data_IF_886532518867
#
_entry.id   IF_886532518867
#
_cell.length_a   1.000
_cell.length_b   1.000
_cell.length_c   1.000
_cell.angle_alpha   90.00
_cell.angle_beta   90.00
_cell.angle_gamma   90.00
#
_symmetry.space_group_name_H-M   'P 1'
#
loop_
_entity.id
_entity.type
_entity.pdbx_description
1 polymer ?
#
# COMPACT_ATOMS: atom_id res chain seq x y z
N UNK A 1 -14.36 -18.36 48.69
CA UNK A 1 -15.93 -18.31 49.39
C UNK A 1 -16.31 -18.66 47.89
N UNK A 2 -17.16 -19.28 47.27
CA UNK A 2 -17.88 -19.55 46.08
C UNK A 2 -19.23 -19.59 46.39
N UNK A 3 -20.27 -19.20 45.43
CA UNK A 3 -21.58 -19.29 45.51
C UNK A 3 -22.37 -18.78 46.70
N UNK A 4 -21.80 -17.20 46.26
CA UNK A 4 -22.69 -15.93 46.89
C UNK A 4 -23.36 -15.06 45.81
N UNK A 5 -24.62 -14.79 45.73
CA UNK A 5 -25.78 -14.20 45.04
C UNK A 5 -25.43 -12.66 45.03
N UNK A 6 -25.02 -11.97 44.05
CA UNK A 6 -25.11 -10.55 43.45
C UNK A 6 -26.02 -10.09 44.14
N UNK A 7 -26.02 -8.86 44.78
CA UNK A 7 -26.92 -7.90 45.43
C UNK A 7 -27.82 -8.31 46.98
N UNK A 8 -27.22 -9.85 47.35
CA UNK A 8 -27.47 -10.12 48.13
C UNK A 8 -26.62 -9.92 49.62
N UNK A 9 -27.03 -9.53 50.36
CA UNK A 9 -26.30 -9.01 51.72
C UNK A 9 -25.93 -10.06 52.51
N UNK A 10 -24.75 -9.98 52.92
CA UNK A 10 -23.63 -11.24 53.63
C UNK A 10 -23.06 -10.79 54.85
N UNK A 11 -23.18 -11.86 55.68
CA UNK A 11 -22.58 -11.11 56.85
C UNK A 11 -21.76 -12.02 57.78
N UNK A 12 -20.89 -11.74 58.19
CA UNK A 12 -19.22 -12.54 58.52
C UNK A 12 -19.40 -12.09 60.17
N UNK A 13 -19.16 -13.38 60.81
CA UNK A 13 -17.91 -13.49 62.35
C UNK A 13 -17.16 -14.26 61.78
N UNK A 14 -16.05 -14.24 62.65
CA UNK A 14 -14.79 -14.85 62.70
C UNK A 14 -14.57 -14.99 63.80
N UNK A 15 -14.13 -16.13 64.14
CA UNK A 15 -14.10 -16.61 65.59
C UNK A 15 -12.43 -17.62 65.26
N UNK A 16 -11.46 -17.36 66.39
CA UNK A 16 -10.20 -18.34 66.37
C UNK A 16 -10.12 -19.59 67.11
N UNK A 17 -9.87 -20.90 67.22
CA UNK A 17 -9.53 -21.63 67.53
C UNK A 17 -7.57 -21.81 67.62
N UNK A 18 -7.74 -22.19 69.18
CA UNK A 18 -5.94 -22.50 69.23
C UNK A 18 -6.11 -24.13 69.57
N UNK A 19 -4.50 -24.33 69.92
CA UNK A 19 -3.84 -25.45 69.71
C UNK A 19 -4.34 -26.38 70.75
N UNK A 20 -5.28 -26.05 71.77
CA UNK A 20 -6.32 -26.67 72.77
C UNK A 20 -7.59 -26.67 72.21
N UNK A 21 -8.32 -26.77 71.26
CA UNK A 21 -9.27 -26.76 70.39
C UNK A 21 -10.06 -25.66 71.27
N UNK A 22 -9.97 -24.68 71.93
CA UNK A 22 -10.55 -24.11 72.39
C UNK A 22 -11.29 -22.39 71.26
N UNK A 23 -12.19 -22.40 71.22
CA UNK A 23 -12.92 -21.51 70.38
C UNK A 23 -13.03 -19.85 71.00
N UNK A 24 -12.53 -18.76 70.52
CA UNK A 24 -12.59 -17.77 71.23
C UNK A 24 -14.22 -17.02 70.75
N UNK A 25 -14.90 -16.04 71.29
CA UNK A 25 -15.80 -15.30 71.21
C UNK A 25 -15.45 -14.90 69.72
N UNK A 26 -16.50 -14.67 69.20
CA UNK A 26 -16.35 -13.66 68.03
C UNK A 26 -16.55 -12.60 67.97
N UNK A 27 -15.50 -12.42 66.33
CA UNK A 27 -15.05 -10.62 66.29
C UNK A 27 -16.94 -10.15 65.61
N UNK A 28 -16.68 -8.71 65.87
CA UNK A 28 -17.88 -7.84 65.82
C UNK A 28 -18.44 -8.38 63.96
N UNK A 29 -19.72 -8.20 63.80
CA UNK A 29 -20.41 -8.77 62.45
C UNK A 29 -19.98 -7.31 61.32
N UNK A 30 -19.24 -7.83 59.75
CA UNK A 30 -18.84 -7.37 58.59
C UNK A 30 -19.68 -7.50 57.77
N UNK A 31 -20.65 -6.86 57.39
CA UNK A 31 -21.39 -6.77 56.35
C UNK A 31 -20.95 -6.76 54.96
N UNK A 32 -20.90 -7.69 53.46
CA UNK A 32 -20.33 -6.99 52.19
C UNK A 32 -22.06 -8.01 51.81
N UNK A 33 -21.68 -6.85 50.40
CA UNK A 33 -22.68 -6.97 49.45
C UNK A 33 -21.92 -7.49 48.00
N UNK A 34 -22.01 -8.54 47.33
CA UNK A 34 -21.28 -8.89 45.93
C UNK A 34 -22.21 -8.15 45.16
N UNK A 35 -21.39 -8.21 43.95
CA UNK A 35 -21.92 -7.60 42.88
C UNK A 35 -21.63 -7.75 41.31
N UNK A 36 -22.19 -7.88 40.61
CA UNK A 36 -21.45 -7.71 39.02
C UNK A 36 -20.61 -6.75 38.58
N UNK A 37 -20.34 -7.29 37.72
CA UNK A 37 -18.99 -6.02 37.18
C UNK A 37 -18.69 -6.84 35.79
N UNK A 38 -18.70 -5.92 34.91
CA UNK A 38 -18.41 -5.83 33.55
C UNK A 38 -17.21 -6.26 33.64
N UNK A 39 -16.95 -7.59 32.35
CA UNK A 39 -15.54 -8.25 32.22
C UNK A 39 -14.33 -7.00 31.85
N UNK A 40 -12.98 -7.29 31.89
CA UNK A 40 -11.84 -6.52 31.19
C UNK A 40 -12.01 -6.58 29.85
N UNK A 41 -11.71 -5.74 28.87
CA UNK A 41 -11.81 -5.67 27.74
C UNK A 41 -10.78 -6.82 27.43
N UNK A 42 -10.86 -7.61 25.97
CA UNK A 42 -9.88 -8.05 25.36
C UNK A 42 -8.67 -7.43 24.57
N UNK A 43 -7.47 -7.65 25.04
CA UNK A 43 -6.32 -6.99 24.22
C UNK A 43 -5.42 -7.75 23.42
N UNK A 44 -4.61 -7.36 22.48
CA UNK A 44 -3.56 -7.83 21.98
C UNK A 44 -4.37 -8.36 20.63
N UNK A 45 -5.31 -7.79 20.37
CA UNK A 45 -5.78 -8.35 18.87
C UNK A 45 -5.25 -8.32 17.78
N UNK A 46 -4.94 -8.86 17.19
CA UNK A 46 -4.23 -9.30 15.78
C UNK A 46 -4.94 -9.89 14.73
N UNK A 47 -4.51 -10.35 13.55
CA UNK A 47 -5.15 -11.09 12.64
C UNK A 47 -4.68 -11.01 11.53
N UNK A 48 -5.06 -11.95 10.33
CA UNK A 48 -4.86 -11.61 8.57
C UNK A 48 -5.97 -11.64 7.85
N UNK A 49 -6.06 -11.24 6.74
CA UNK A 49 -6.60 -11.68 5.65
C UNK A 49 -6.17 -12.37 4.40
N UNK A 50 -7.28 -13.89 4.19
CA UNK A 50 -6.71 -14.27 3.22
C UNK A 50 -7.48 -14.67 2.19
N UNK A 51 -7.17 -13.79 0.79
CA UNK A 51 -8.52 -13.31 0.26
C UNK A 51 -9.40 -12.87 0.57
N UNK A 52 -10.25 -13.09 1.25
CA UNK A 52 -11.81 -12.58 1.92
C UNK A 52 -12.04 -13.28 3.82
N UNK A 53 -11.39 -14.22 3.69
CA UNK A 53 -10.96 -14.53 4.97
C UNK A 53 -10.51 -14.41 5.89
N UNK A 54 -11.16 -13.45 7.10
CA UNK A 54 -10.58 -12.68 7.95
C UNK A 54 -10.41 -13.85 9.50
N UNK A 55 -9.36 -13.81 9.83
CA UNK A 55 -8.50 -14.95 10.78
C UNK A 55 -8.28 -13.76 11.48
N UNK A 56 -9.20 -13.80 13.14
CA UNK A 56 -8.56 -12.76 14.34
C UNK A 56 -8.18 -13.85 15.57
N UNK A 57 -7.52 -13.18 16.39
CA UNK A 57 -7.63 -13.48 17.85
C UNK A 57 -7.24 -12.69 18.65
N UNK A 58 -6.82 -13.02 19.73
CA UNK A 58 -7.12 -11.86 21.06
C UNK A 58 -6.34 -12.49 22.18
N UNK A 59 -6.00 -11.43 23.48
CA UNK A 59 -5.65 -12.22 24.56
C UNK A 59 -7.16 -11.66 25.68
N UNK A 60 -7.09 -12.64 26.38
CA UNK A 60 -8.22 -12.14 27.50
C UNK A 60 -7.49 -12.86 28.89
N UNK A 61 -7.67 -12.29 29.85
CA UNK A 61 -7.29 -12.60 31.39
C UNK A 61 -8.84 -12.88 31.81
N UNK A 62 -8.95 -14.21 32.31
CA UNK A 62 -10.27 -14.67 33.41
C UNK A 62 -10.24 -14.99 34.93
N UNK A 63 -9.83 -13.44 35.18
CA UNK A 63 -9.02 -13.55 36.37
C UNK A 63 -10.50 -13.68 37.88
N UNK A 64 -11.86 -13.55 36.79
CA UNK A 64 -13.00 -13.09 38.11
C UNK A 64 -13.20 -14.95 37.94
N UNK A 65 -13.44 -15.77 36.81
CA UNK A 65 -13.51 -16.94 36.27
C UNK A 65 -14.96 -16.81 35.93
N UNK A 66 -15.73 -15.91 35.74
CA UNK A 66 -17.31 -15.87 34.81
C UNK A 66 -17.38 -15.45 33.47
N UNK A 67 -16.36 -15.53 32.51
CA UNK A 67 -16.55 -15.48 31.00
C UNK A 67 -17.76 -16.51 30.53
N UNK A 68 -18.79 -15.71 30.18
CA UNK A 68 -19.45 -16.39 28.98
C UNK A 68 -19.14 -16.93 27.20
N UNK A 69 -19.13 -15.66 26.91
CA UNK A 69 -18.54 -15.53 25.40
C UNK A 69 -17.97 -14.68 24.85
N UNK A 70 -17.41 -13.99 23.92
CA UNK A 70 -16.84 -13.29 23.43
C UNK A 70 -17.76 -12.51 22.22
N UNK A 71 -17.87 -11.29 22.30
CA UNK A 71 -19.00 -10.75 20.76
C UNK A 71 -17.77 -10.24 20.03
N UNK A 72 -17.42 -10.44 18.62
CA UNK A 72 -16.83 -10.15 17.45
C UNK A 72 -17.55 -9.05 16.65
N UNK A 73 -17.32 -8.36 16.19
CA UNK A 73 -17.89 -6.73 15.34
C UNK A 73 -16.99 -6.73 14.36
N UNK A 74 -17.77 -6.07 13.02
CA UNK A 74 -17.02 -5.87 11.85
C UNK A 74 -17.73 -4.45 11.80
N UNK A 75 -16.49 -3.46 11.36
CA UNK A 75 -17.23 -2.40 10.90
C UNK A 75 -16.63 -2.07 9.98
N UNK A 76 -17.31 -1.87 8.77
CA UNK A 76 -16.47 -0.66 7.45
C UNK A 76 -16.31 0.84 7.44
N UNK A 77 -14.36 1.26 7.87
CA UNK A 77 -14.46 2.64 7.85
C UNK A 77 -14.42 3.47 6.21
N UNK A 78 -15.01 4.66 6.32
CA UNK A 78 -14.57 5.50 7.72
C UNK A 78 -16.14 5.41 8.72
N UNK A 79 -17.51 5.25 7.81
CA UNK A 79 -18.18 5.83 8.27
C UNK A 79 -19.71 4.72 8.47
N UNK A 80 -18.91 3.15 8.54
CA UNK A 80 -19.92 2.43 8.73
C UNK A 80 -20.80 1.69 10.30
N UNK A 81 -21.23 0.69 10.27
CA UNK A 81 -22.20 0.48 11.23
C UNK A 81 -21.40 -0.58 12.31
N UNK A 82 -21.13 -1.20 13.57
CA UNK A 82 -20.63 -2.40 14.09
C UNK A 82 -22.03 -3.21 14.10
N UNK A 83 -21.44 -4.10 12.81
CA UNK A 83 -22.31 -5.39 12.89
C UNK A 83 -21.76 -6.80 13.85
N UNK A 84 -22.69 -7.54 14.14
CA UNK A 84 -21.68 -9.17 14.99
C UNK A 84 -21.45 -9.49 14.10
N UNK A 85 -20.46 -10.15 13.84
CA UNK A 85 -20.08 -11.26 13.27
C UNK A 85 -20.25 -12.53 13.92
N UNK A 86 -19.79 -12.92 15.13
CA UNK A 86 -20.65 -13.84 16.25
C UNK A 86 -20.09 -13.63 17.22
N UNK A 87 -20.46 -15.38 18.08
CA UNK A 87 -20.18 -14.31 19.46
C UNK A 87 -19.34 -15.90 19.91
N UNK A 88 -17.78 -16.43 20.03
CA UNK A 88 -17.28 -17.30 20.34
C UNK A 88 -17.34 -17.68 21.67
N UNK A 89 -16.39 -18.60 22.03
CA UNK A 89 -16.33 -18.78 23.27
C UNK A 89 -14.89 -19.18 23.49
N UNK A 90 -13.97 -19.36 22.19
CA UNK A 90 -12.13 -19.32 22.00
C UNK A 90 -12.16 -17.67 21.90
N UNK A 91 -10.45 -17.97 22.33
CA UNK A 91 -9.91 -16.26 21.98
C UNK A 91 -9.73 -16.38 20.44
N UNK A 92 -10.14 -17.16 19.74
CA UNK A 92 -9.77 -16.89 17.76
C UNK A 92 -11.11 -16.94 17.72
N UNK A 93 -11.48 -16.52 16.25
CA UNK A 93 -12.50 -16.81 15.46
C UNK A 93 -12.21 -16.50 13.95
N UNK A 94 -12.71 -16.99 12.51
CA UNK A 94 -12.61 -16.75 11.54
C UNK A 94 -14.15 -16.44 10.91
N UNK A 95 -14.25 -15.70 9.96
CA UNK A 95 -15.26 -15.36 9.08
C UNK A 95 -14.99 -14.63 7.55
N UNK A 96 -16.06 -14.61 6.99
CA UNK A 96 -15.95 -13.96 5.72
C UNK A 96 -16.43 -12.90 5.28
N UNK A 97 -15.59 -11.91 4.34
CA UNK A 97 -16.33 -10.90 3.97
C UNK A 97 -16.97 -11.49 2.52
N UNK A 98 -18.37 -10.90 2.28
CA UNK A 98 -19.12 -11.33 0.97
C UNK A 98 -18.36 -10.53 -0.50
N UNK A 99 -18.54 -10.94 -1.52
CA UNK A 99 -18.87 -11.05 -2.73
C UNK A 99 -19.31 -9.62 -2.82
N UNK A 100 -18.54 -8.08 -2.94
CA UNK A 100 -18.17 -6.78 -3.05
C UNK A 100 -18.58 -6.10 -2.07
N UNK A 101 -18.31 -6.15 -0.66
CA UNK A 101 -17.79 -5.56 0.34
C UNK A 101 -16.51 -5.33 0.43
N UNK A 102 -15.84 -4.65 -0.42
CA UNK A 102 -14.18 -4.62 -0.69
C UNK A 102 -14.31 -3.29 0.14
N UNK A 103 -13.14 -3.12 1.17
CA UNK A 103 -13.09 -2.34 1.72
C UNK A 103 -12.36 -2.12 3.20
N UNK A 104 -12.31 -1.38 4.08
CA UNK A 104 -11.22 -1.45 5.58
C UNK A 104 -12.45 -1.51 6.32
N UNK A 105 -12.04 -2.91 7.00
CA UNK A 105 -12.59 -3.39 8.01
C UNK A 105 -11.98 -3.01 9.52
N UNK A 106 -12.62 -2.20 10.44
CA UNK A 106 -12.31 -2.46 11.90
C UNK A 106 -12.67 -3.18 12.70
N UNK A 107 -12.00 -4.36 13.10
CA UNK A 107 -12.47 -5.33 14.06
C UNK A 107 -12.40 -5.15 15.69
N UNK A 108 -13.76 -5.65 16.41
CA UNK A 108 -13.23 -5.20 17.81
C UNK A 108 -13.91 -6.67 18.75
N UNK A 109 -13.36 -6.57 19.83
CA UNK A 109 -14.41 -7.81 20.54
C UNK A 109 -14.22 -7.41 21.41
N UNK A 110 -15.74 -7.82 22.12
CA UNK A 110 -16.09 -7.75 23.57
C UNK A 110 -16.30 -8.59 24.26
N UNK A 111 -15.79 -8.67 25.96
CA UNK A 111 -16.04 -9.70 26.39
C UNK A 111 -17.50 -10.08 27.15
N UNK A 112 -18.30 -10.74 27.23
CA UNK A 112 -19.78 -10.93 28.09
C UNK A 112 -19.37 -11.74 29.51
N UNK A 113 -19.98 -11.56 30.77
CA UNK A 113 -19.85 -12.56 31.70
C UNK A 113 -21.20 -13.48 31.38
N UNK A 114 -21.27 -14.39 32.29
CA UNK A 114 -22.39 -15.58 32.96
C UNK A 114 -23.06 -14.85 34.05
N UNK A 115 -23.37 -13.41 33.86
CA UNK A 115 -23.82 -13.09 35.36
C UNK A 115 -25.16 -12.74 35.51
N UNK A 116 -26.06 -12.11 36.00
CA UNK A 116 -27.67 -11.79 35.59
C UNK A 116 -28.39 -10.56 35.98
N UNK A 117 -28.28 -9.50 35.48
CA UNK A 117 -28.19 -9.61 33.96
C UNK A 117 -26.73 -9.86 33.36
N UNK A 118 -26.29 -10.15 32.24
CA UNK A 118 -24.99 -10.81 32.01
C UNK A 118 -24.80 -9.17 31.51
N UNK A 119 -23.25 -8.83 32.05
CA UNK A 119 -22.78 -7.37 31.52
C UNK A 119 -21.32 -7.88 30.29
N UNK A 120 -21.31 -6.59 29.43
CA UNK A 120 -20.08 -6.79 28.61
C UNK A 120 -19.61 -5.56 28.45
N UNK A 121 -18.12 -5.91 28.52
CA UNK A 121 -16.71 -4.62 28.46
C UNK A 121 -17.13 -3.76 27.46
N UNK A 122 -16.17 -3.12 27.77
CA UNK A 122 -15.84 -2.33 26.53
C UNK A 122 -15.09 -3.05 25.75
N UNK A 123 -14.98 -2.58 24.05
CA UNK A 123 -14.55 -3.24 23.00
C UNK A 123 -12.96 -2.92 23.61
N UNK A 124 -12.46 -3.78 23.05
CA UNK A 124 -10.49 -3.53 22.39
C UNK A 124 -10.19 -2.81 21.62
N UNK A 125 -9.02 -2.68 21.49
CA UNK A 125 -8.73 -1.64 20.40
C UNK A 125 -9.47 -1.97 18.89
N UNK A 126 -9.04 -1.06 18.28
CA UNK A 126 -9.54 -1.37 16.58
C UNK A 126 -8.23 -2.42 16.07
N UNK A 127 -8.12 -3.26 15.27
CA UNK A 127 -7.61 -4.42 14.01
C UNK A 127 -8.44 -3.50 12.96
N UNK A 128 -7.47 -2.94 12.36
CA UNK A 128 -7.98 -2.66 10.37
C UNK A 128 -7.18 -4.06 9.95
N UNK A 129 -8.24 -4.22 8.78
CA UNK A 129 -7.66 -4.97 8.18
C UNK A 129 -8.22 -4.98 6.59
N UNK A 130 -7.49 -4.86 5.57
CA UNK A 130 -7.62 -4.52 4.46
C UNK A 130 -8.71 -5.79 3.54
N UNK A 131 -9.68 -6.20 2.77
CA UNK A 131 -9.98 -6.58 2.47
C UNK A 131 -10.46 -6.19 0.14
N UNK A 132 -9.89 -7.07 -0.13
CA UNK A 132 -10.58 -7.08 -1.52
C UNK A 132 -9.92 -6.27 -2.01
N UNK A 133 -10.06 -5.71 -3.66
CA UNK A 133 -9.47 -4.98 -4.64
C UNK A 133 -9.72 -3.56 -4.04
N UNK A 134 -8.82 -3.41 -3.02
CA UNK A 134 -8.90 -1.74 -2.59
C UNK A 134 -7.86 -1.27 -3.23
N UNK A 135 -7.79 0.03 -3.81
CA UNK A 135 -6.86 0.74 -5.17
C UNK A 135 -6.27 1.87 -3.81
N UNK A 136 -4.65 1.99 -4.60
CA UNK A 136 -3.53 2.77 -4.06
C UNK A 136 -4.06 4.78 -4.23
N UNK A 137 -3.78 4.77 -2.73
CA UNK A 137 -4.50 6.71 -2.34
C UNK A 137 -3.26 7.46 -2.52
N UNK A 138 -3.61 8.77 -2.01
CA UNK A 138 -2.42 9.94 -1.94
C UNK A 138 -1.50 9.19 -3.12
N UNK A 139 -1.71 9.50 -4.44
CA UNK A 139 -0.32 9.48 -5.58
C UNK A 139 -0.17 11.21 -5.01
N UNK A 140 1.17 10.85 -5.44
CA UNK A 140 1.80 12.44 -5.28
C UNK A 140 2.97 12.14 -6.04
N UNK A 141 3.23 13.31 -7.24
CA UNK A 141 3.75 13.36 -8.37
C UNK A 141 5.35 14.41 -7.41
N UNK A 142 6.63 13.90 -7.56
CA UNK A 142 7.42 15.07 -6.79
C UNK A 142 8.03 15.69 -8.16
N UNK A 143 7.93 16.81 -8.17
CA UNK A 143 9.00 17.73 -9.57
C UNK A 143 9.77 18.21 -8.75
N UNK A 144 10.49 18.87 -9.91
CA UNK A 144 12.29 19.30 -9.36
C UNK A 144 13.07 18.57 -9.55
N UNK A 145 12.90 17.00 -10.06
CA UNK A 145 14.00 16.09 -10.34
C UNK A 145 14.21 16.56 -11.60
N UNK A 146 15.62 16.08 -12.18
CA UNK A 146 16.20 16.38 -13.76
C UNK A 146 15.45 14.74 -14.29
N UNK A 147 14.55 14.79 -15.25
CA UNK A 147 14.50 13.43 -15.96
C UNK A 147 13.40 12.45 -15.01
N UNK A 148 13.29 12.71 -14.12
CA UNK A 148 12.59 11.63 -13.08
C UNK A 148 11.36 12.17 -12.44
N UNK A 149 9.96 12.08 -12.33
CA UNK A 149 8.98 12.13 -11.88
C UNK A 149 8.36 11.01 -11.00
N UNK A 150 9.12 11.15 -9.50
CA UNK A 150 8.95 10.15 -8.82
C UNK A 150 7.60 10.06 -8.42
N UNK A 151 6.98 8.75 -8.07
CA UNK A 151 5.11 8.84 -8.24
C UNK A 151 5.64 8.22 -6.73
N UNK A 152 4.52 9.06 -5.69
CA UNK A 152 4.28 7.88 -4.40
C UNK A 152 3.18 7.61 -4.13
N UNK A 153 2.85 6.51 -3.65
CA UNK A 153 1.43 6.40 -2.84
C UNK A 153 1.67 5.85 -1.77
N UNK A 154 -0.04 6.09 -1.24
CA UNK A 154 -0.31 5.18 -0.13
C UNK A 154 -0.34 3.87 -0.32
N UNK A 155 -0.18 2.83 0.11
CA UNK A 155 -0.27 1.54 -0.34
C UNK A 155 -2.24 0.91 -0.11
N UNK A 156 -2.42 0.43 -0.86
CA UNK A 156 -3.92 0.12 -0.69
C UNK A 156 -4.47 -0.42 0.78
N UNK A 157 -5.07 0.25 1.10
CA UNK A 157 -5.74 0.26 2.60
C UNK A 157 -4.94 0.50 3.79
N UNK A 158 -3.96 1.38 3.28
CA UNK A 158 -2.74 1.75 4.16
C UNK A 158 -3.97 2.86 5.71
N UNK A 159 -4.73 3.18 5.25
CA UNK A 159 -5.58 4.09 6.51
C UNK A 159 -5.51 5.09 6.81
N UNK A 160 -4.57 6.48 6.02
CA UNK A 160 -4.67 7.79 6.13
C UNK A 160 -5.99 8.45 6.20
N UNK A 161 -6.57 7.72 7.10
CA UNK A 161 -8.12 8.58 8.09
C UNK A 161 -7.90 9.83 8.44
N UNK A 162 -7.44 10.84 7.88
CA UNK A 162 -7.09 12.34 8.79
C UNK A 162 -8.32 13.24 8.82
N UNK A 163 -9.06 13.46 9.48
CA UNK A 163 -10.04 14.55 9.12
C UNK A 163 -9.18 16.02 8.11
N UNK A 164 -8.21 16.27 8.38
CA UNK A 164 -7.33 17.43 8.45
C UNK A 164 -5.90 16.90 7.73
N UNK A 165 -5.61 16.13 6.80
CA UNK A 165 -4.01 16.15 6.24
C UNK A 165 -4.49 17.10 5.06
N UNK A 166 -4.01 17.96 5.18
CA UNK A 166 -3.35 18.26 3.46
C UNK A 166 -2.69 17.18 3.19
N UNK A 167 -2.30 16.41 1.74
CA UNK A 167 -1.29 15.51 1.51
C UNK A 167 -0.07 16.27 2.21
N UNK A 168 0.88 15.63 2.47
CA UNK A 168 2.52 16.35 2.40
C UNK A 168 2.63 16.27 0.94
N UNK A 169 2.81 17.51 1.03
CA UNK A 169 3.11 18.31 -0.60
C UNK A 169 4.57 18.52 -0.02
N UNK A 170 5.71 17.29 -0.28
CA UNK A 170 6.89 17.69 0.17
C UNK A 170 7.36 18.75 -0.46
N UNK A 171 7.99 19.62 0.81
CA UNK A 171 8.12 20.91 0.34
C UNK A 171 8.74 21.46 -1.04
N UNK A 172 7.63 22.46 -1.82
CA UNK A 172 8.18 22.43 -3.11
C UNK A 172 9.56 23.15 -3.13
N UNK A 173 10.29 22.11 -3.55
CA UNK A 173 12.16 23.15 -3.78
C UNK A 173 11.76 23.95 -4.77
N UNK A 174 11.73 24.76 -3.37
CA UNK A 174 11.57 26.54 -3.94
C UNK A 174 12.73 26.20 -5.13
N UNK A 175 12.34 26.39 -6.38
CA UNK A 175 12.99 26.41 -7.77
C UNK A 175 14.22 26.96 -7.26
N UNK A 176 15.71 26.52 -7.01
CA UNK A 176 17.13 27.47 -6.66
C UNK A 176 16.80 28.15 -8.47
N UNK A 177 16.54 29.34 -8.22
CA UNK A 177 17.16 29.77 -10.06
C UNK A 177 18.05 28.90 -10.49
N UNK A 178 18.79 28.35 -11.51
CA UNK A 178 19.91 28.00 -11.86
C UNK A 178 20.95 28.99 -11.57
N UNK A 179 22.18 28.72 -10.80
CA UNK A 179 23.43 29.64 -10.71
C UNK A 179 23.40 29.88 -12.59
N UNK A 180 23.80 31.22 -13.40
CA UNK A 180 24.02 31.16 -14.42
C UNK A 180 25.48 30.50 -14.93
N UNK A 181 25.56 29.52 -15.82
CA UNK A 181 26.52 29.20 -16.38
C UNK A 181 27.28 30.06 -16.18
N UNK A 182 28.74 29.77 -15.33
CA UNK A 182 29.84 30.37 -15.79
C UNK A 182 30.68 29.96 -17.23
N UNK A 183 30.19 31.05 -18.43
CA UNK A 183 30.63 31.00 -19.58
C UNK A 183 32.42 31.15 -19.84
N UNK A 184 33.06 32.25 -18.52
CA UNK A 184 34.61 32.18 -18.87
C UNK A 184 35.50 31.05 -18.90
N UNK A 185 34.76 29.75 -19.02
CA UNK A 185 35.66 28.34 -19.16
C UNK A 185 34.82 27.74 -20.51
N UNK A 186 34.17 28.64 -20.97
CA UNK A 186 33.47 28.09 -22.46
C UNK A 186 34.75 27.76 -23.55
N UNK A 187 35.01 26.28 -23.87
CA UNK A 187 35.81 26.01 -24.65
C UNK A 187 37.24 25.56 -24.47
N UNK A 188 37.71 25.61 -22.75
CA UNK A 188 38.07 24.24 -22.32
C UNK A 188 37.77 22.75 -22.34
N UNK A 189 38.04 22.24 -23.38
CA UNK A 189 38.19 20.38 -23.54
C UNK A 189 37.94 19.94 -21.96
N UNK A 190 36.49 19.96 -21.94
CA UNK A 190 35.97 18.82 -20.91
C UNK A 190 35.50 17.75 -20.99
N UNK A 191 35.29 16.80 -20.09
CA UNK A 191 34.73 15.32 -20.61
C UNK A 191 33.88 15.46 -21.43
N UNK A 192 34.23 14.48 -22.66
CA UNK A 192 32.83 14.25 -23.51
C UNK A 192 31.62 14.25 -23.26
N UNK A 193 30.69 14.98 -23.42
CA UNK A 193 29.13 14.67 -23.56
C UNK A 193 28.40 15.20 -22.99
N UNK A 194 27.90 16.20 -22.11
CA UNK A 194 26.78 16.73 -21.45
C UNK A 194 25.85 16.06 -22.06
N UNK A 195 24.94 16.32 -20.68
CA UNK A 195 23.46 15.57 -21.23
C UNK A 195 22.37 16.91 -22.03
N UNK A 196 21.47 16.37 -23.04
CA UNK A 196 20.16 16.80 -23.72
C UNK A 196 19.91 17.55 -22.51
N UNK A 197 19.78 18.99 -22.59
CA UNK A 197 19.13 19.57 -21.31
C UNK A 197 17.91 20.11 -21.64
N UNK A 198 17.24 20.03 -22.89
CA UNK A 198 15.90 20.34 -23.47
C UNK A 198 15.64 19.25 -24.26
N UNK A 199 13.83 18.97 -24.16
CA UNK A 199 12.92 17.72 -24.37
C UNK A 199 12.84 18.02 -26.11
N UNK A 200 13.61 19.06 -26.94
CA UNK A 200 13.89 19.44 -28.33
C UNK A 200 14.97 19.87 -28.63
N UNK A 201 15.02 19.47 -30.28
CA UNK A 201 16.41 19.66 -30.58
C UNK A 201 16.43 20.05 -32.18
N UNK A 202 17.14 20.43 -32.77
CA UNK A 202 17.91 20.69 -34.04
C UNK A 202 16.86 22.49 -34.18
N UNK A 203 16.79 23.07 -35.37
CA UNK A 203 17.25 22.02 -36.65
C UNK A 203 18.44 21.74 -36.70
N UNK A 204 19.17 20.42 -37.06
CA UNK A 204 20.61 19.93 -37.10
C UNK A 204 20.59 20.59 -38.83
N UNK A 205 22.10 20.13 -39.30
CA UNK A 205 22.37 20.71 -40.68
C UNK A 205 22.28 20.11 -41.44
N UNK A 206 20.80 19.45 -41.47
CA UNK A 206 19.83 18.88 -42.07
C UNK A 206 18.09 19.57 -42.44
N UNK A 207 18.16 19.70 -41.53
CA UNK A 207 16.76 20.84 -41.09
C UNK A 207 16.00 20.27 -40.21
N UNK A 208 16.37 18.84 -39.36
CA UNK A 208 15.72 18.47 -39.09
C UNK A 208 15.31 18.66 -37.62
N UNK A 209 14.42 18.90 -37.24
CA UNK A 209 13.95 18.94 -35.23
C UNK A 209 13.15 18.21 -34.94
N UNK A 210 13.75 17.83 -33.66
CA UNK A 210 12.66 17.36 -32.79
C UNK A 210 12.56 17.98 -31.53
N UNK A 211 10.82 17.24 -31.25
CA UNK A 211 10.39 17.80 -29.97
C UNK A 211 9.12 16.97 -29.80
N UNK A 212 9.14 16.74 -27.98
CA UNK A 212 8.48 15.77 -27.30
C UNK A 212 7.13 16.24 -27.54
N UNK A 213 6.18 15.69 -26.14
CA UNK A 213 4.31 16.32 -26.40
C UNK A 213 4.48 16.59 -25.54
N UNK A 214 5.27 17.26 -24.39
CA UNK A 214 5.43 17.92 -23.05
C UNK A 214 5.72 19.30 -23.75
N UNK A 215 6.21 19.70 -24.83
CA UNK A 215 6.80 21.11 -24.84
C UNK A 215 5.56 22.13 -25.56
N UNK A 216 5.36 23.24 -25.24
CA UNK A 216 4.56 23.65 -26.06
C UNK A 216 4.40 23.74 -27.33
N UNK A 217 3.40 23.43 -28.03
CA UNK A 217 3.09 23.28 -29.59
C UNK A 217 3.89 21.98 -30.27
N UNK A 218 4.53 20.52 -29.01
CA UNK A 218 4.75 19.50 -29.22
C UNK A 218 3.47 18.62 -30.03
N UNK A 219 3.88 17.16 -30.86
CA UNK A 219 2.46 16.46 -30.84
C UNK A 219 1.91 15.91 -30.05
N UNK A 220 0.27 16.23 -30.50
CA UNK A 220 -0.74 15.65 -30.02
C UNK A 220 -0.79 13.96 -30.25
N UNK A 221 -0.51 13.15 -29.45
CA UNK A 221 -0.90 11.89 -29.23
C UNK A 221 -2.44 10.91 -28.65
N UNK A 222 -2.50 10.12 -29.52
CA UNK A 222 -3.31 8.96 -28.46
C UNK A 222 -3.03 7.46 -28.56
N UNK A 223 -3.33 6.92 -26.81
CA UNK A 223 -2.96 5.93 -26.83
C UNK A 223 -4.24 4.85 -27.46
N UNK A 224 -3.46 4.11 -28.49
CA UNK A 224 -3.99 3.02 -28.77
C UNK A 224 -3.54 1.38 -28.23
N UNK A 225 -4.45 0.80 -27.51
CA UNK A 225 -4.18 -0.46 -26.70
C UNK A 225 -4.25 -0.95 -27.84
N UNK A 226 -3.49 -2.34 -27.51
CA UNK A 226 -2.75 -3.73 -28.71
C UNK A 226 -3.31 -4.56 -28.15
N UNK A 227 -3.63 -5.03 -27.27
CA UNK A 227 -4.22 -6.21 -26.30
C UNK A 227 -4.62 -7.38 -27.45
N UNK A 228 -5.59 -6.89 -27.89
CA UNK A 228 -6.16 -7.62 -29.16
C UNK A 228 -6.01 -7.32 -30.60
N UNK A 229 -5.43 -6.66 -30.59
CA UNK A 229 -4.81 -6.37 -32.32
C UNK A 229 -3.27 -6.38 -32.46
N UNK A 230 -2.54 -6.46 -31.41
CA UNK A 230 -1.17 -7.16 -31.77
C UNK A 230 -0.45 -7.98 -32.16
N UNK A 231 0.43 -8.58 -32.56
CA UNK A 231 1.26 -9.51 -32.71
C UNK A 231 2.69 -9.74 -32.09
N UNK A 232 2.25 -10.70 -31.30
CA UNK A 232 3.36 -10.71 -30.42
C UNK A 232 4.83 -11.41 -31.46
N UNK A 233 6.06 -10.40 -31.29
CA UNK A 233 7.34 -10.86 -31.64
C UNK A 233 7.55 -12.23 -31.35
N UNK A 234 8.17 -12.90 -31.08
CA UNK A 234 8.75 -14.24 -30.84
C UNK A 234 9.94 -14.19 -30.31
N UNK A 235 10.31 -13.29 -29.39
CA UNK A 235 11.68 -12.77 -28.96
C UNK A 235 12.10 -13.92 -27.75
N UNK A 236 12.40 -14.92 -28.18
CA UNK A 236 12.92 -16.39 -26.44
C UNK A 236 14.40 -16.24 -26.17
N UNK A 237 15.34 -15.40 -26.84
CA UNK A 237 16.62 -15.65 -26.44
C UNK A 237 17.43 -13.94 -26.21
N UNK A 238 18.40 -13.78 -24.80
CA UNK A 238 19.01 -12.97 -25.21
C UNK A 238 19.97 -12.45 -26.71
N UNK A 239 20.28 -11.14 -26.96
CA UNK A 239 21.19 -10.89 -27.75
C UNK A 239 20.31 -11.22 -29.36
N UNK A 240 19.12 -11.13 -29.63
CA UNK A 240 18.59 -11.96 -30.45
C UNK A 240 18.01 -9.81 -31.02
N UNK A 241 18.44 -10.30 -32.70
CA UNK A 241 17.66 -9.29 -33.68
C UNK A 241 16.66 -9.58 -34.54
N UNK A 242 15.64 -8.90 -34.04
CA UNK A 242 14.33 -10.05 -35.31
C UNK A 242 13.74 -8.92 -36.25
N UNK A 243 13.38 -9.30 -37.46
CA UNK A 243 12.68 -8.32 -38.32
C UNK A 243 13.39 -8.77 -39.57
N UNK A 244 13.13 -8.10 -40.75
CA UNK A 244 12.02 -6.66 -40.88
C UNK A 244 10.21 -6.72 -40.40
N UNK A 245 10.15 -6.15 -39.54
CA UNK A 245 8.26 -6.12 -39.34
C UNK A 245 7.68 -4.76 -39.95
N UNK A 246 6.68 -5.09 -40.95
CA UNK A 246 5.70 -3.85 -41.03
C UNK A 246 5.30 -3.11 -40.12
N UNK A 247 6.06 -1.36 -40.25
CA UNK A 247 5.56 -0.26 -40.07
C UNK A 247 3.55 -0.62 -39.90
N UNK A 248 3.02 -0.50 -40.80
CA UNK A 248 1.72 -0.20 -41.21
C UNK A 248 1.95 1.38 -42.12
N UNK A 249 3.09 1.97 -42.18
CA UNK A 249 2.59 3.01 -43.00
C UNK A 249 4.57 3.35 -43.50
N UNK A 250 4.65 4.44 -43.93
CA UNK A 250 5.65 5.03 -44.20
C UNK A 250 6.51 6.11 -43.61
N UNK A 251 7.37 5.91 -42.94
CA UNK A 251 8.22 6.54 -42.35
C UNK A 251 9.06 7.01 -42.52
N UNK A 252 9.52 8.95 -43.05
CA UNK A 252 10.47 9.37 -43.46
C UNK A 252 11.66 9.78 -42.60
N UNK A 253 12.66 9.42 -42.44
CA UNK A 253 14.18 9.45 -41.67
C UNK A 253 15.24 9.91 -42.38
N UNK A 254 15.70 11.10 -41.98
CA UNK A 254 17.05 11.94 -42.91
C UNK A 254 17.03 11.73 -44.84
N UNK A 255 15.88 12.04 -45.42
CA UNK A 255 15.58 11.90 -46.47
C UNK A 255 15.25 10.74 -47.18
N UNK A 256 15.44 9.93 -46.35
CA UNK A 256 14.96 8.34 -46.81
C UNK A 256 13.14 7.95 -46.43
N UNK A 257 12.70 7.23 -47.12
CA UNK A 257 11.59 6.60 -46.30
C UNK A 257 11.75 4.74 -46.18
N UNK A 258 11.56 4.45 -45.14
CA UNK A 258 11.08 3.00 -44.55
C UNK A 258 9.69 2.87 -43.93
N UNK A 259 9.27 1.75 -44.45
CA UNK A 259 7.78 0.75 -43.91
C UNK A 259 8.27 -0.63 -43.27
N UNK A 260 9.68 -0.58 -42.61
CA UNK A 260 9.87 -1.66 -41.73
C UNK A 260 10.56 -1.08 -41.00
N UNK A 261 10.86 -2.60 -39.87
CA UNK A 261 12.02 -2.23 -38.86
C UNK A 261 12.47 -3.27 -38.69
N UNK A 262 13.11 -3.32 -37.95
CA UNK A 262 13.85 -4.58 -37.00
C UNK A 262 14.27 -4.26 -35.06
N UNK A 263 13.99 -5.24 -34.32
CA UNK A 263 14.18 -5.05 -33.03
C UNK A 263 14.73 -5.90 -32.45
N UNK A 264 15.49 -4.64 -31.71
CA UNK A 264 16.38 -5.80 -30.39
C UNK A 264 15.86 -6.11 -29.52
N UNK A 265 16.51 -7.41 -28.76
CA UNK A 265 16.14 -8.03 -27.18
C UNK A 265 17.03 -6.66 -26.35
N UNK A 266 18.38 -6.57 -26.78
CA UNK A 266 18.55 -5.43 -25.88
C UNK A 266 18.22 -3.30 -25.71
N UNK A 267 16.64 -3.53 -26.59
CA UNK A 267 15.76 -2.54 -26.06
C UNK A 267 15.45 -1.39 -26.84
N UNK A 268 15.94 -1.91 -28.27
CA UNK A 268 16.30 -0.82 -29.30
C UNK A 268 15.45 -1.30 -31.08
N UNK A 269 15.16 -0.30 -31.67
CA UNK A 269 14.37 -0.18 -32.45
C UNK A 269 15.18 0.51 -33.77
N UNK A 270 15.13 -0.33 -35.00
CA UNK A 270 16.35 0.32 -36.14
C UNK A 270 15.49 -0.10 -37.22
N UNK A 271 15.98 0.63 -38.69
CA UNK A 271 14.88 0.78 -39.76
C UNK A 271 16.15 -0.43 -40.84
N UNK A 272 17.26 -0.30 -40.50
CA UNK A 272 18.32 -1.20 -41.37
C UNK A 272 19.47 -1.81 -40.20
N UNK A 273 19.50 -1.90 -39.39
CA UNK A 273 20.89 -2.80 -38.39
C UNK A 273 20.00 -4.23 -37.51
N UNK A 274 20.53 -4.56 -37.82
CA UNK A 274 20.30 -6.49 -37.61
C UNK A 274 21.65 -6.65 -36.18
N UNK A 275 22.38 -5.86 -36.19
CA UNK A 275 23.22 -6.34 -34.70
C UNK A 275 22.85 -6.28 -33.61
N UNK A 276 23.21 -6.83 -32.57
CA UNK A 276 22.70 -6.98 -31.01
C UNK A 276 23.57 -6.21 -30.42
N UNK A 277 23.71 -4.67 -30.44
CA UNK A 277 24.80 -3.99 -29.73
C UNK A 277 23.70 -3.97 -28.26
N UNK A 278 24.47 -4.19 -26.98
CA UNK A 278 23.93 -4.22 -25.48
C UNK A 278 24.42 -2.67 -25.14
N UNK A 279 25.55 -1.73 -25.32
CA UNK A 279 26.11 -0.47 -24.92
C UNK A 279 24.93 0.39 -25.23
N UNK A 280 24.88 0.93 -24.01
CA UNK A 280 24.20 2.54 -24.01
C UNK A 280 25.55 3.29 -24.36
N UNK A 281 24.53 4.06 -25.60
CA UNK A 281 25.61 5.52 -26.56
C UNK A 281 24.55 6.60 -26.79
N UNK A 282 24.99 7.75 -26.34
CA UNK A 282 24.12 8.82 -26.94
C UNK A 282 23.88 8.85 -27.94
N UNK A 283 22.95 9.34 -28.24
CA UNK A 283 22.23 9.11 -29.89
C UNK A 283 21.60 11.27 -30.25
N UNK A 284 22.36 11.51 -31.18
CA UNK A 284 22.79 10.60 -32.64
C UNK A 284 24.12 10.69 -32.02
N UNK A 285 25.25 9.69 -32.92
CA UNK A 285 26.64 8.83 -32.65
C UNK A 285 26.77 8.76 -33.90
N UNK A 286 28.10 8.48 -34.03
CA UNK A 286 28.70 7.66 -35.35
C UNK A 286 29.97 6.52 -34.65
N UNK A 287 29.83 6.83 -33.30
CA UNK A 287 30.83 5.42 -33.22
C UNK A 287 30.18 3.98 -33.36
N UNK A 288 30.64 2.70 -33.64
CA UNK A 288 30.97 1.39 -34.16
C UNK A 288 30.03 0.56 -32.87
N UNK A 289 28.88 1.23 -31.72
CA UNK A 289 28.41 0.67 -31.42
C UNK A 289 26.95 0.90 -31.36
N UNK A 290 26.70 2.16 -32.16
CA UNK A 290 24.96 2.85 -32.21
C UNK A 290 24.53 2.04 -33.64
N UNK A 291 23.30 1.85 -33.06
CA UNK A 291 22.57 1.58 -34.31
C UNK A 291 22.25 2.24 -35.54
N UNK A 292 22.66 1.72 -36.46
CA UNK A 292 22.21 2.87 -38.03
C UNK A 292 20.61 2.94 -37.58
N UNK A 293 20.69 4.16 -38.40
CA UNK A 293 18.84 4.53 -38.58
C UNK A 293 18.19 4.14 -37.58
N UNK A 294 18.52 4.05 -36.32
CA UNK A 294 17.66 3.64 -34.71
C UNK A 294 16.25 5.20 -34.61
N UNK A 295 15.51 4.35 -34.04
CA UNK A 295 14.14 5.58 -33.33
C UNK A 295 13.91 4.96 -32.01
#
# INVERSE_FOLDING_TARGET
MSGLQNGTHYYYKVTAVWQDSIESGPTNEAIGTPANHPPSAPFNIAGTVNDRTIHVHWTFSNSVGDLAHFNVFKRLRPDGVNILVGSPTDTSFTFNIPIGEDGIYAITVTAVDNGTPPMESVPSEELLLPVGHLFPQSLVAVGGRDHIIPLTWDLPGSGRILKNDRPIVPDRITKVSPQPLDLSKKGVTGPTNPPVLLDQGGPDEFGYSWKDSDEPGGPSYQWIDIVDIGEQIPMTADDQNLGPYDIGFDFSFYGNTFSQFYICSNGWLSFTDVNGYFYNYPLPGNTGGIPFNLV
#
